data_IF_236898118921
#
_entry.id   IF_236898118921
#
_cell.length_a   1.000
_cell.length_b   1.000
_cell.length_c   1.000
_cell.angle_alpha   90.00
_cell.angle_beta   90.00
_cell.angle_gamma   90.00
#
_symmetry.space_group_name_H-M   'P 1'
#
loop_
_entity.id
_entity.type
_entity.pdbx_description
1 polymer ?
#
# COMPACT_ATOMS: atom_id res chain seq x y z
N UNK A 1 -24.28 -1.33 -16.17
CA UNK A 1 -23.75 -2.15 -15.46
C UNK A 1 -22.92 -1.04 -13.78
N UNK A 2 -23.88 -0.43 -12.85
CA UNK A 2 -23.84 0.20 -11.50
C UNK A 2 -22.71 -0.53 -10.84
N UNK A 3 -21.77 -0.29 -10.26
CA UNK A 3 -20.68 -0.47 -9.51
C UNK A 3 -20.90 0.44 -8.58
N UNK A 4 -22.08 -0.30 -7.42
CA UNK A 4 -22.52 0.60 -6.49
C UNK A 4 -21.60 -0.38 -5.68
N UNK A 5 -20.04 0.28 -4.84
CA UNK A 5 -19.89 0.37 -3.21
C UNK A 5 -20.48 -1.23 -2.70
N UNK A 6 -19.78 -2.19 -3.32
CA UNK A 6 -19.64 -3.69 -2.54
C UNK A 6 -18.49 -3.96 -2.02
N UNK A 7 -17.29 -3.18 -2.33
CA UNK A 7 -16.05 -3.44 -1.78
C UNK A 7 -15.12 -3.70 -0.50
N UNK A 8 -15.61 -2.56 0.18
CA UNK A 8 -15.58 -1.93 1.48
C UNK A 8 -15.58 -3.36 2.51
N UNK A 9 -16.10 -4.10 2.32
CA UNK A 9 -16.76 -5.35 3.63
C UNK A 9 -16.05 -7.00 2.47
N UNK A 10 -15.58 -6.72 1.49
CA UNK A 10 -15.14 -8.26 1.07
C UNK A 10 -14.03 -8.59 2.20
N UNK A 11 -13.11 -7.91 2.11
CA UNK A 11 -12.17 -8.05 3.48
C UNK A 11 -12.39 -7.83 5.08
N UNK A 12 -13.77 -7.34 5.43
CA UNK A 12 -14.18 -7.51 6.38
C UNK A 12 -14.30 -8.78 6.89
N UNK A 13 -13.54 -9.64 7.75
CA UNK A 13 -14.30 -10.96 8.31
C UNK A 13 -13.33 -12.28 7.70
N UNK A 14 -12.47 -12.44 6.85
CA UNK A 14 -11.67 -12.88 6.53
C UNK A 14 -10.13 -12.84 5.90
N UNK A 15 -9.27 -12.88 6.64
CA UNK A 15 -7.89 -12.65 6.38
C UNK A 15 -7.62 -13.54 5.26
N UNK A 16 -8.08 -14.25 5.01
CA UNK A 16 -7.35 -15.62 4.30
C UNK A 16 -7.99 -15.10 2.43
N UNK A 17 -8.69 -14.19 2.19
CA UNK A 17 -9.46 -13.39 0.92
C UNK A 17 -8.76 -12.16 0.75
N UNK A 18 -7.88 -11.84 1.71
CA UNK A 18 -6.63 -10.89 1.35
C UNK A 18 -5.50 -11.18 1.43
N UNK A 19 -5.28 -12.38 1.92
CA UNK A 19 -3.97 -13.20 2.02
C UNK A 19 -3.96 -13.81 0.53
N UNK A 20 -4.95 -14.37 0.36
CA UNK A 20 -5.43 -14.46 -1.47
C UNK A 20 -4.99 -13.45 -2.33
N UNK A 21 -5.64 -12.51 -2.01
CA UNK A 21 -5.22 -11.61 -3.05
C UNK A 21 -4.03 -10.53 -3.21
N UNK A 22 -3.22 -10.42 -1.73
CA UNK A 22 -2.06 -9.90 -1.86
C UNK A 22 -1.24 -10.98 -2.73
N UNK A 23 -1.20 -12.57 -2.67
CA UNK A 23 -0.45 -13.41 -3.44
C UNK A 23 -0.67 -12.88 -4.63
N UNK A 24 -1.83 -13.27 -5.27
CA UNK A 24 -1.63 -12.85 -6.43
C UNK A 24 -1.65 -11.62 -7.17
N UNK A 25 -1.63 -10.32 -6.61
CA UNK A 25 -1.00 -8.96 -6.69
C UNK A 25 0.65 -9.33 -7.16
N UNK A 26 1.08 -9.85 -5.79
CA UNK A 26 2.97 -10.42 -6.21
C UNK A 26 2.73 -10.70 -7.40
N UNK A 27 2.38 -11.73 -7.68
CA UNK A 27 2.34 -12.80 -8.94
C UNK A 27 2.18 -12.10 -10.10
N UNK A 28 1.03 -11.07 -10.16
CA UNK A 28 0.93 -10.34 -11.31
C UNK A 28 1.57 -8.57 -11.30
N UNK A 29 2.77 -8.86 -10.42
CA UNK A 29 3.51 -7.33 -10.38
C UNK A 29 4.47 -8.40 -9.11
N UNK A 30 5.62 -8.89 -9.73
CA UNK A 30 6.61 -9.40 -9.04
C UNK A 30 7.78 -8.13 -8.63
N UNK A 31 7.69 -7.37 -8.80
CA UNK A 31 8.83 -6.39 -8.11
C UNK A 31 7.99 -5.57 -7.06
N UNK A 32 7.07 -5.50 -7.09
CA UNK A 32 5.96 -4.04 -6.56
C UNK A 32 6.55 -4.22 -4.62
N UNK A 33 6.68 -5.41 -4.14
CA UNK A 33 7.61 -5.33 -2.75
C UNK A 33 8.99 -4.73 -3.06
N UNK A 34 9.80 -4.71 -3.69
CA UNK A 34 11.29 -4.50 -4.01
C UNK A 34 11.05 -2.62 -4.29
N UNK A 35 10.15 -2.21 -5.24
CA UNK A 35 9.68 -1.38 -5.99
C UNK A 35 9.24 -0.07 -4.52
N UNK A 36 8.38 -0.86 -3.72
CA UNK A 36 7.96 -0.32 -2.96
C UNK A 36 9.00 0.52 -1.75
N UNK A 37 9.86 -0.67 -1.67
CA UNK A 37 10.94 -0.61 -0.87
C UNK A 37 12.25 0.85 -1.01
N UNK A 38 12.55 0.45 -2.58
CA UNK A 38 13.00 1.53 -2.88
C UNK A 38 12.67 2.48 -3.09
N UNK A 39 11.24 2.90 -3.35
CA UNK A 39 10.48 4.22 -2.77
C UNK A 39 10.72 4.75 -1.58
N UNK A 40 10.54 3.97 -0.60
CA UNK A 40 10.82 4.27 1.23
C UNK A 40 11.69 4.19 1.76
N UNK A 41 12.91 3.84 0.62
CA UNK A 41 14.20 3.78 1.25
C UNK A 41 14.92 5.70 1.78
N UNK A 42 14.45 6.24 0.93
CA UNK A 42 14.40 7.81 1.55
C UNK A 42 13.96 7.87 2.70
N UNK A 43 12.58 7.44 2.94
CA UNK A 43 11.44 7.45 4.36
C UNK A 43 12.30 6.80 5.56
N UNK A 44 12.89 7.27 6.45
CA UNK A 44 13.60 6.09 7.91
C UNK A 44 12.93 6.59 8.74
N UNK A 45 11.86 7.41 8.84
CA UNK A 45 11.70 7.82 10.59
C UNK A 45 10.34 8.71 10.19
N UNK A 46 9.36 8.85 11.39
CA UNK A 46 8.02 9.29 11.33
C UNK A 46 8.23 10.65 10.79
N UNK A 47 9.03 11.58 10.83
CA UNK A 47 9.62 13.43 10.77
C UNK A 47 9.95 12.59 8.75
N UNK A 48 10.60 11.62 8.17
CA UNK A 48 10.45 11.89 6.80
C UNK A 48 9.39 11.22 6.40
N UNK A 49 8.74 10.50 6.76
CA UNK A 49 7.63 9.88 6.63
C UNK A 49 6.63 10.21 5.37
N UNK A 50 5.84 9.14 4.33
CA UNK A 50 5.21 10.00 3.38
C UNK A 50 3.94 9.10 3.27
N UNK A 51 3.14 9.83 2.45
CA UNK A 51 1.46 9.54 2.76
C UNK A 51 1.49 8.78 1.18
N UNK A 52 -0.27 7.53 1.42
CA UNK A 52 -0.05 6.88 0.33
C UNK A 52 0.19 7.39 -1.43
N UNK A 53 -0.55 9.03 -1.47
CA UNK A 53 -0.68 9.47 -2.96
C UNK A 53 0.90 10.08 -3.41
N UNK A 54 1.66 9.96 -2.40
CA UNK A 54 2.83 9.86 -2.62
C UNK A 54 3.72 8.91 -2.97
N UNK A 55 3.35 7.61 -2.23
CA UNK A 55 4.00 6.31 -2.95
C UNK A 55 3.19 5.83 -4.20
N UNK A 56 2.29 6.64 -4.51
CA UNK A 56 1.52 5.97 -5.86
C UNK A 56 1.86 6.97 -7.07
N UNK A 57 2.22 8.37 -6.57
CA UNK A 57 3.06 9.38 -7.50
C UNK A 57 4.65 8.63 -7.98
N UNK A 58 5.46 8.30 -6.92
CA UNK A 58 6.36 7.77 -6.62
C UNK A 58 6.81 6.18 -7.38
N UNK A 59 5.52 5.55 -7.57
CA UNK A 59 5.53 4.16 -8.05
C UNK A 59 5.43 4.46 -9.42
N UNK A 60 4.41 5.00 -10.10
CA UNK A 60 4.43 5.39 -11.13
C UNK A 60 4.94 6.11 -12.24
N UNK A 61 6.31 7.21 -11.33
CA UNK A 61 7.82 7.48 -11.74
C UNK A 61 8.61 6.39 -11.94
N UNK A 62 8.60 5.52 -11.07
CA UNK A 62 9.63 4.72 -11.13
C UNK A 62 9.31 3.67 -12.05
N UNK A 63 8.05 3.01 -12.33
CA UNK A 63 7.71 1.73 -12.98
C UNK A 63 7.05 2.32 -14.43
N UNK A 64 6.54 3.71 -14.51
CA UNK A 64 5.58 4.03 -15.56
C UNK A 64 3.97 3.14 -15.61
N UNK A 65 3.53 2.66 -14.32
CA UNK A 65 3.10 2.19 -14.43
C UNK A 65 2.00 2.56 -13.13
N UNK A 66 0.47 2.71 -13.42
CA UNK A 66 -0.39 3.12 -11.98
C UNK A 66 0.21 2.02 -11.09
N UNK A 67 -0.16 2.52 -9.64
CA UNK A 67 0.26 1.54 -8.65
C UNK A 67 -1.29 0.69 -8.39
N UNK A 68 -0.99 -0.53 -8.23
CA UNK A 68 -1.87 -1.78 -8.98
C UNK A 68 -3.24 -1.69 -7.63
N UNK A 69 -3.09 -1.25 -6.49
CA UNK A 69 -4.46 -1.02 -5.42
C UNK A 69 -5.05 0.12 -5.62
N UNK A 70 -6.21 -0.08 -6.28
CA UNK A 70 -7.10 1.10 -6.56
C UNK A 70 -7.86 1.42 -5.25
N UNK A 71 -8.30 2.55 -5.06
CA UNK A 71 -9.09 3.33 -4.82
C UNK A 71 -9.71 2.52 -3.09
N UNK A 72 -8.83 1.90 -2.35
CA UNK A 72 -9.19 1.49 -1.17
C UNK A 72 -8.22 2.06 0.26
N UNK A 73 -7.80 2.90 0.72
CA UNK A 73 -6.71 3.05 1.36
C UNK A 73 -6.87 2.29 2.61
N UNK A 74 -7.94 1.40 3.17
CA UNK A 74 -7.27 0.46 3.99
C UNK A 74 -6.75 -1.10 3.99
N UNK A 75 -7.11 -1.01 2.17
CA UNK A 75 -6.56 -2.57 1.48
C UNK A 75 -5.17 -1.36 1.32
N UNK A 76 -4.78 -0.76 0.80
CA UNK A 76 -3.63 -0.32 0.54
C UNK A 76 -2.27 -0.30 1.44
N UNK A 77 -2.83 0.33 2.34
CA UNK A 77 -2.37 0.54 3.94
C UNK A 77 -1.94 -0.92 4.69
N UNK A 78 -3.03 -2.22 4.46
CA UNK A 78 -2.49 -3.87 4.62
C UNK A 78 -1.77 -4.17 3.91
N UNK A 79 -1.97 -3.89 2.82
CA UNK A 79 -0.81 -4.00 1.82
C UNK A 79 0.65 -4.02 1.97
N UNK A 80 0.94 -2.54 1.99
CA UNK A 80 2.13 -1.79 2.56
C UNK A 80 2.73 -2.63 3.82
N UNK A 81 1.45 -2.69 4.69
CA UNK A 81 2.07 -3.35 6.47
C UNK A 81 2.41 -4.73 6.13
N UNK A 82 2.14 -5.48 4.91
CA UNK A 82 2.54 -6.47 4.79
C UNK A 82 4.00 -7.00 3.88
N UNK A 83 4.48 -5.86 3.73
CA UNK A 83 6.18 -5.64 3.16
C UNK A 83 6.92 -5.72 4.57
N UNK A 84 8.04 -6.38 4.47
CA UNK A 84 8.89 -6.25 5.67
C UNK A 84 9.19 -4.99 5.83
N UNK A 85 9.69 -4.61 7.21
CA UNK A 85 10.27 -3.10 7.44
C UNK A 85 9.38 -2.07 6.93
N UNK A 86 8.08 -2.19 6.88
CA UNK A 86 7.04 -0.52 6.50
C UNK A 86 6.77 -0.90 7.77
N UNK A 87 7.27 0.54 8.44
CA UNK A 87 6.18 0.84 9.57
C UNK A 87 4.90 2.06 8.75
N UNK A 88 3.95 2.34 9.70
CA UNK A 88 3.43 3.44 9.48
C UNK A 88 2.61 4.05 11.10
N UNK A 89 2.28 5.79 10.86
CA UNK A 89 1.69 6.50 11.93
C UNK A 89 0.52 6.97 11.63
N UNK A 90 -0.73 7.24 12.33
CA UNK A 90 -1.72 8.19 11.24
C UNK A 90 -1.95 9.35 12.17
N UNK A 91 -1.38 10.88 11.51
CA UNK A 91 -2.11 12.01 12.20
C UNK A 91 -3.26 11.88 12.60
N UNK A 92 -3.30 12.88 13.08
CA UNK A 92 -4.65 13.60 14.41
C UNK A 92 -5.92 13.42 12.89
N UNK A 93 -5.53 13.87 11.62
CA UNK A 93 -6.73 13.95 10.67
C UNK A 93 -6.89 12.81 10.18
N UNK A 94 -6.45 11.45 10.62
CA UNK A 94 -6.41 10.05 10.27
C UNK A 94 -5.85 9.44 9.08
N UNK A 95 -4.52 10.46 7.93
CA UNK A 95 -3.82 9.98 6.99
C UNK A 95 -2.62 9.21 7.69
N UNK A 96 -2.58 8.40 6.91
CA UNK A 96 -1.57 7.28 7.21
C UNK A 96 -0.18 7.99 6.49
N UNK A 97 0.63 7.88 7.15
CA UNK A 97 2.10 8.19 6.79
C UNK A 97 2.92 6.62 6.67
N UNK A 98 3.64 6.28 5.50
CA UNK A 98 5.04 5.08 6.05
C UNK A 98 6.22 5.66 5.91
N UNK A 99 6.48 4.87 6.82
CA UNK A 99 8.46 4.75 6.13
C UNK A 99 9.11 3.30 6.73
N UNK A 100 10.35 3.59 6.59
CA UNK A 100 10.98 2.03 6.72
C UNK A 100 11.41 1.92 8.45
N UNK A 101 11.73 1.05 8.77
CA UNK A 101 12.34 0.58 10.50
C UNK A 101 13.63 -0.14 9.92
N UNK A 102 14.75 0.13 10.15
CA UNK A 102 15.85 -0.60 10.12
C UNK A 102 15.80 -1.30 11.46
#
# INVERSE_FOLDING_TARGET
MNFENGDLYQFLGDSSKLKKHFRKLRTDYAEIDNDVISILAAYRSPETAVCMVDIKKAYKELTECSFPIKDNPSIMARFLLSIPHVAAYSNENGTFFFYLIE
#
